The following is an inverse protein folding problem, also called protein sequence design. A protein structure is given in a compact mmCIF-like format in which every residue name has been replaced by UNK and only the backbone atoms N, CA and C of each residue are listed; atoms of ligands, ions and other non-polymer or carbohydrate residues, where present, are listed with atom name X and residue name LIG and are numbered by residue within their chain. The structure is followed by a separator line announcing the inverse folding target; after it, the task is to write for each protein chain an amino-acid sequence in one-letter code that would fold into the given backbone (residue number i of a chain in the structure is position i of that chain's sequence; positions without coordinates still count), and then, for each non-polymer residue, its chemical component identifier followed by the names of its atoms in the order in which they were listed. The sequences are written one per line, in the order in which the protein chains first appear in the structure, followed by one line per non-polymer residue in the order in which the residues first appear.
data_IF_885386572819
#
_entry.id   IF_885386572819
#
_cell.length_a   1.000
_cell.length_b   1.000
_cell.length_c   1.000
_cell.angle_alpha   90.00
_cell.angle_beta   90.00
_cell.angle_gamma   90.00
#
_symmetry.space_group_name_H-M   'P 1'
#
loop_
_entity.id
_entity.type
_entity.pdbx_description
1 polymer ?
#
# COMPACT_ATOMS: atom_id res chain seq x y z
N UNK A 1 0.23 13.75 -11.31
CA UNK A 1 0.88 13.41 -10.25
C UNK A 1 2.24 13.02 -9.94
N UNK A 2 3.62 12.91 -9.86
CA UNK A 2 4.48 12.02 -10.24
C UNK A 2 4.90 10.95 -9.85
N UNK A 3 4.05 9.61 -10.75
CA UNK A 3 3.84 8.33 -9.45
C UNK A 3 5.37 7.78 -9.69
N UNK A 4 6.32 8.06 -10.77
CA UNK A 4 7.77 7.60 -10.92
C UNK A 4 8.27 7.90 -9.62
N UNK A 5 8.25 9.23 -9.35
CA UNK A 5 8.62 10.06 -7.86
C UNK A 5 8.01 9.57 -6.79
N UNK A 6 7.52 9.38 -6.53
CA UNK A 6 6.40 8.56 -5.20
C UNK A 6 6.51 7.27 -4.97
N UNK A 7 6.63 6.23 -6.20
CA UNK A 7 7.14 4.97 -5.83
C UNK A 7 9.04 4.59 -6.03
N UNK A 8 9.79 5.77 -6.22
CA UNK A 8 11.10 5.64 -5.92
C UNK A 8 11.86 6.57 -4.45
N UNK A 9 10.86 6.78 -3.58
CA UNK A 9 11.23 7.39 -2.27
C UNK A 9 11.45 6.68 -1.72
N UNK A 10 12.61 6.93 -0.87
CA UNK A 10 13.45 6.10 -0.10
C UNK A 10 13.91 7.19 1.02
N UNK A 11 14.07 6.07 2.42
CA UNK A 11 14.45 6.46 3.40
C UNK A 11 15.57 5.88 3.72
N UNK A 12 16.04 5.99 5.37
CA UNK A 12 17.15 5.45 5.65
C UNK A 12 16.79 3.74 5.98
N UNK A 13 16.07 3.12 6.11
CA UNK A 13 15.42 1.66 6.12
C UNK A 13 14.78 0.99 5.58
N UNK A 14 14.05 1.89 4.16
CA UNK A 14 12.72 1.66 3.95
C UNK A 14 12.61 1.98 2.63
N UNK A 15 12.13 1.80 2.00
CA UNK A 15 12.43 2.20 0.03
C UNK A 15 10.14 2.21 -0.42
N UNK A 16 10.32 2.48 -1.01
CA UNK A 16 8.42 2.72 -1.81
C UNK A 16 8.67 1.85 -3.21
N UNK A 17 7.65 1.54 -3.99
CA UNK A 17 8.03 0.23 -4.91
C UNK A 17 6.43 0.36 -5.65
N UNK A 18 6.18 0.52 -6.43
CA UNK A 18 5.05 0.08 -7.07
C UNK A 18 4.33 -0.66 -6.62
N UNK A 19 2.72 -1.12 -6.24
CA UNK A 19 2.29 -2.49 -5.60
C UNK A 19 2.10 -3.37 -7.42
N UNK A 20 2.35 -4.95 -6.86
CA UNK A 20 2.62 -5.92 -7.56
C UNK A 20 1.31 -6.73 -6.95
N UNK A 21 1.17 -7.94 -8.34
CA UNK A 21 0.24 -8.99 -7.40
C UNK A 21 1.40 -10.02 -7.24
N UNK A 22 2.54 -9.88 -7.05
CA UNK A 22 3.58 -10.83 -6.97
C UNK A 22 3.79 -10.71 -5.49
N UNK A 23 3.93 -9.17 -4.73
CA UNK A 23 3.64 -9.33 -3.30
C UNK A 23 2.55 -9.61 -2.90
N UNK A 24 1.52 -10.09 -3.03
CA UNK A 24 0.29 -10.73 -2.73
C UNK A 24 0.26 -11.57 -1.06
N UNK A 25 1.02 -12.07 -1.14
CA UNK A 25 1.74 -12.93 0.30
C UNK A 25 1.89 -12.40 1.39
N UNK A 26 2.77 -11.12 0.91
CA UNK A 26 3.19 -10.17 1.68
C UNK A 26 1.81 -9.34 2.40
N UNK A 27 1.38 -8.76 1.46
CA UNK A 27 0.20 -7.90 1.64
C UNK A 27 -0.84 -8.65 2.14
N UNK A 28 -0.71 -9.93 2.54
CA UNK A 28 -2.17 -10.76 3.12
C UNK A 28 -1.56 -11.29 4.11
N UNK A 29 -0.16 -11.26 4.41
CA UNK A 29 0.35 -11.40 5.86
C UNK A 29 -0.65 -10.22 6.87
N UNK A 30 -0.37 -9.01 6.64
CA UNK A 30 -0.92 -8.09 7.44
C UNK A 30 -2.12 -7.40 7.53
N UNK A 31 -2.93 -8.04 6.10
CA UNK A 31 -4.66 -7.84 5.51
C UNK A 31 -5.33 -8.78 6.18
N UNK A 32 -4.43 -9.75 6.48
CA UNK A 32 -5.53 -11.37 7.45
C UNK A 32 -5.76 -11.10 8.87
N UNK A 33 -4.45 -9.96 9.38
CA UNK A 33 -4.43 -10.04 10.84
C UNK A 33 -5.46 -9.26 11.18
N UNK A 34 -5.77 -9.81 12.64
CA UNK A 34 -7.10 -8.96 13.13
C UNK A 34 -6.50 -7.74 13.77
N UNK A 35 -5.85 -7.52 14.00
CA UNK A 35 -4.98 -6.60 15.08
C UNK A 35 -4.80 -5.21 13.93
N UNK A 36 -3.85 -5.21 13.09
CA UNK A 36 -3.85 -4.47 12.27
C UNK A 36 -5.07 -4.11 11.50
N UNK A 37 -6.48 -4.86 11.00
CA UNK A 37 -7.32 -4.45 10.84
C UNK A 37 -8.48 -3.91 11.82
N UNK A 38 -7.74 -3.95 12.71
CA UNK A 38 -8.91 -3.01 13.50
C UNK A 38 -9.15 -1.76 13.49
N UNK A 39 -8.29 -1.04 12.75
CA UNK A 39 -7.64 0.82 12.45
C UNK A 39 -8.44 0.63 10.88
N UNK A 40 -8.26 -0.07 9.85
CA UNK A 40 -8.27 -0.01 8.43
C UNK A 40 -9.52 -0.23 8.60
N UNK A 41 -10.26 0.82 7.39
CA UNK A 41 -11.60 0.66 6.39
C UNK A 41 -11.93 -0.83 5.57
N UNK A 42 -11.01 -1.33 5.42
CA UNK A 42 -10.99 -2.89 4.44
C UNK A 42 -11.96 -4.08 4.95
N UNK A 43 -12.37 -4.91 4.45
CA UNK A 43 -12.84 -6.05 5.61
C UNK A 43 -11.19 -7.13 5.64
N UNK A 44 -11.36 -7.33 6.78
CA UNK A 44 -10.43 -8.54 7.14
C UNK A 44 -10.19 -9.64 5.33
N UNK A 45 -9.32 -10.02 5.13
CA UNK A 45 -8.78 -10.77 3.97
C UNK A 45 -8.89 -11.92 4.50
N UNK A 46 -9.91 -13.25 3.88
CA UNK A 46 -9.92 -14.03 4.47
C UNK A 46 -9.00 -15.17 3.58
N UNK A 47 -8.06 -14.81 2.07
CA UNK A 47 -7.58 -15.98 1.35
C UNK A 47 -6.38 -14.66 0.30
N UNK A 48 -5.79 -15.59 -0.23
CA UNK A 48 -4.76 -14.88 -0.66
C UNK A 48 -5.50 -14.39 -2.17
N UNK A 49 -6.33 -15.46 -2.70
CA UNK A 49 -7.07 -14.43 -3.88
C UNK A 49 -8.29 -13.28 -3.87
N UNK A 50 -8.34 -13.26 -2.16
CA UNK A 50 -9.28 -11.89 -2.15
C UNK A 50 -8.21 -10.83 -2.02
N UNK A 51 -6.89 -11.00 -1.41
CA UNK A 51 -5.88 -10.16 -1.53
C UNK A 51 -5.14 -9.81 -2.92
N UNK A 52 -5.02 -10.92 -3.91
CA UNK A 52 -4.97 -10.41 -5.02
C UNK A 52 -5.63 -9.50 -6.05
N UNK A 53 -7.10 -9.87 -5.80
CA UNK A 53 -8.33 -8.84 -6.18
C UNK A 53 -8.04 -7.40 -5.76
N UNK A 54 -7.81 -7.44 -4.11
CA UNK A 54 -7.64 -6.26 -3.94
C UNK A 54 -6.96 -5.49 -4.18
N UNK A 55 -5.59 -6.05 -4.51
CA UNK A 55 -4.58 -5.47 -4.89
C UNK A 55 -4.47 -4.35 -6.43
N UNK A 56 -5.10 -5.68 -7.21
CA UNK A 56 -5.55 -5.32 -8.50
C UNK A 56 -6.56 -4.01 -8.62
N UNK A 57 -7.44 -4.11 -7.42
CA UNK A 57 -8.07 -2.92 -7.21
C UNK A 57 -8.03 -1.92 -6.86
N UNK A 58 -6.36 -1.88 -6.53
CA UNK A 58 -5.78 -0.29 -5.79
C UNK A 58 -4.80 -0.18 -7.23
N UNK A 59 -4.09 -1.38 -7.67
CA UNK A 59 -3.86 -0.85 -9.30
C UNK A 59 -4.99 -0.17 -10.65
N UNK A 60 -6.01 -0.59 -9.94
CA UNK A 60 -6.75 0.04 -11.31
C UNK A 60 -7.38 1.53 -10.58
N UNK A 61 -7.29 1.54 -9.27
CA UNK A 61 -7.66 3.19 -8.58
C UNK A 61 -6.22 4.57 -9.06
N UNK A 62 -4.85 3.80 -9.09
CA UNK A 62 -3.87 4.59 -8.89
C UNK A 62 -3.71 4.84 -10.73
N UNK A 63 -4.04 3.83 -11.74
CA UNK A 63 -4.10 4.02 -13.14
C UNK A 63 -5.41 4.98 -13.62
N UNK A 64 -6.27 5.33 -13.10
CA UNK A 64 -7.24 5.99 -12.45
C UNK A 64 -7.26 7.54 -12.45
N UNK A 65 -5.87 7.57 -11.36
CA UNK A 65 -5.43 8.79 -10.89
C UNK A 65 -6.01 9.32 -10.36
N UNK A 66 -6.76 8.35 -9.10
CA UNK A 66 -7.74 8.56 -8.19
C UNK A 66 -7.03 8.31 -6.62
N UNK A 67 -5.67 7.87 -6.86
CA UNK A 67 -5.47 6.88 -5.56
C UNK A 67 -3.71 7.17 -5.98
N UNK A 68 -2.59 6.72 -4.95
CA UNK A 68 -1.81 6.54 -5.39
C UNK A 68 -0.80 5.95 -4.19
N UNK A 69 -0.14 4.68 -4.62
CA UNK A 69 -0.33 3.55 -3.94
C UNK A 69 1.52 2.99 -3.78
N UNK A 70 1.92 3.09 -3.26
CA UNK A 70 2.87 1.86 -3.06
C UNK A 70 3.33 0.67 -1.54
N UNK A 71 3.78 0.09 -2.29
CA UNK A 71 4.39 -1.13 -1.04
C UNK A 71 5.62 -0.45 -0.57
N UNK A 72 5.54 -0.42 0.57
CA UNK A 72 6.96 -0.44 1.72
C UNK A 72 7.76 -1.59 1.82
N UNK A 73 8.84 -1.74 1.57
CA UNK A 73 9.99 -2.58 1.64
C UNK A 73 11.33 -2.01 2.70
N UNK A 74 11.42 -2.93 3.08
CA UNK A 74 13.07 -2.85 3.94
C UNK A 74 13.99 -2.55 2.88
N UNK A 75 15.05 -2.16 3.05
CA UNK A 75 16.21 -1.92 2.35
C UNK A 75 16.85 -3.55 2.62
N UNK A 76 17.30 -3.80 3.97
CA UNK A 76 17.93 -4.99 4.35
C UNK A 76 17.52 -6.28 3.69
N UNK A 77 16.55 -6.83 3.42
CA UNK A 77 16.04 -7.69 2.77
C UNK A 77 15.18 -7.87 1.75
N UNK A 78 14.41 -6.97 1.08
CA UNK A 78 13.80 -6.64 0.24
C UNK A 78 12.33 -6.99 0.59
N UNK A 79 11.81 -6.94 2.10
CA UNK A 79 10.49 -8.01 2.37
C UNK A 79 9.59 -6.70 2.22
N UNK A 80 8.47 -6.85 1.67
CA UNK A 80 6.76 -5.91 2.44
C UNK A 80 6.43 -6.16 3.19
N UNK A 81 6.87 -4.43 4.14
CA UNK A 81 6.36 -4.76 5.76
C UNK A 81 5.12 -4.02 5.69
N UNK A 82 4.23 -3.25 4.54
CA UNK A 82 3.26 -2.31 4.73
C UNK A 82 2.85 -1.81 3.29
N UNK A 83 1.87 -0.86 3.41
CA UNK A 83 1.18 -0.23 2.36
C UNK A 83 1.17 1.37 2.92
N UNK A 84 1.95 2.28 1.91
CA UNK A 84 1.19 3.47 1.69
C UNK A 84 0.46 4.16 0.64
N UNK A 85 -0.38 5.06 0.96
CA UNK A 85 -1.21 5.73 0.19
C UNK A 85 -1.80 7.09 0.04
N UNK A 86 -1.98 7.79 -1.03
CA UNK A 86 -2.51 9.35 -1.07
C UNK A 86 -3.46 8.95 -1.80
N UNK A 87 -4.77 9.89 -1.18
CA UNK A 87 -5.74 10.09 -2.20
C UNK A 87 -6.55 11.20 -1.09
N UNK A 88 -7.90 11.14 -1.85
CA UNK A 88 -8.81 12.70 -1.58
C UNK A 88 -8.13 14.14 -2.06
N UNK A 89 -7.59 13.44 -2.87
CA UNK A 89 -6.88 15.17 -3.54
C UNK A 89 -7.90 16.65 -3.86
N UNK A 90 -7.45 17.46 -3.38
CA UNK A 90 -8.15 18.52 -3.62
C UNK A 90 -6.98 19.54 -4.09
N UNK A 91 -7.40 19.77 -5.89
CA UNK A 91 -6.12 20.33 -6.29
C UNK A 91 -6.37 21.79 -6.63
N UNK A 92 -7.95 22.30 -5.85
CA UNK A 92 -8.09 23.51 -5.60
C UNK A 92 -6.92 24.04 -4.18
N UNK A 93 -7.37 23.05 -3.24
CA UNK A 93 -6.44 23.28 -1.60
C UNK A 93 -5.17 23.13 -2.06
N UNK A 94 -4.66 22.20 -2.30
CA UNK A 94 -3.39 21.56 -2.34
C UNK A 94 -3.27 20.66 -1.29
N UNK A 95 -4.66 20.01 -1.70
CA UNK A 95 -4.26 18.76 -0.02
C UNK A 95 -4.71 17.53 -0.40
N UNK A 96 -4.34 17.15 -0.01
CA UNK A 96 -4.38 14.91 -0.41
C UNK A 96 -4.18 14.53 1.51
N UNK A 97 -5.00 13.14 1.27
CA UNK A 97 -4.44 12.45 2.62
C UNK A 97 -3.43 11.35 2.40
N UNK A 98 -3.31 10.85 3.69
CA UNK A 98 -1.99 10.24 3.52
C UNK A 98 -2.59 8.68 4.28
N UNK A 99 -2.65 7.62 4.11
CA UNK A 99 -2.75 6.27 4.59
C UNK A 99 -1.89 5.36 4.84
N UNK A 100 -1.83 4.60 5.71
CA UNK A 100 -0.29 3.89 5.48
C UNK A 100 -0.88 2.52 6.54
N UNK A 101 -0.47 1.32 6.28
CA UNK A 101 -0.75 0.06 6.74
C UNK A 101 0.89 -0.54 6.72
N UNK A 102 0.88 -1.01 8.51
CA UNK A 102 2.11 -1.80 8.59
C UNK A 102 2.20 -3.00 9.30
N UNK A 103 2.75 -4.18 8.79
CA UNK A 103 2.57 -5.60 9.57
C UNK A 103 3.35 -5.48 10.88
N UNK A 104 2.28 -6.07 11.88
CA UNK A 104 2.14 -5.36 12.96
C UNK A 104 3.59 -5.92 14.19
N UNK A 105 4.55 -7.04 13.06
CA UNK A 105 6.17 -7.32 13.45
C UNK A 105 6.93 -5.92 13.14
N UNK A 106 6.59 -5.19 12.84
CA UNK A 106 7.92 -3.72 12.10
C UNK A 106 7.26 -2.93 12.62
#
# INVERSE_FOLDING_TARGET
MNKELFHSLEGKNIYFKPLNTEDAQAIHDYASDKDVKKFIGWNLMKSLEETTEFIKTMINREEADTHLYASVALKSTGEVIGTVMLFNFDKIANKAEVGYVFHKNH
#
